data_IF_715097427301
#
_entry.id   IF_715097427301
#
_cell.length_a   1.000
_cell.length_b   1.000
_cell.length_c   1.000
_cell.angle_alpha   90.00
_cell.angle_beta   90.00
_cell.angle_gamma   90.00
#
_symmetry.space_group_name_H-M   'P 1'
#
loop_
_entity.id
_entity.type
_entity.pdbx_description
1 polymer ?
#
# COMPACT_ATOMS: atom_id res chain seq x y z
N UNK A 1 9.97 -25.85 13.02
CA UNK A 1 9.19 -25.80 14.51
C UNK A 1 9.22 -24.39 14.87
N UNK A 2 8.17 -23.64 13.98
CA UNK A 2 7.69 -22.60 14.12
C UNK A 2 6.22 -22.31 13.74
N UNK A 3 4.84 -23.52 14.07
CA UNK A 3 3.72 -23.51 13.92
C UNK A 3 3.13 -23.63 15.27
N UNK A 4 3.32 -23.98 16.15
CA UNK A 4 2.88 -24.32 17.28
C UNK A 4 2.18 -23.29 18.22
N UNK A 5 2.71 -21.80 18.03
CA UNK A 5 1.88 -20.91 19.06
C UNK A 5 0.59 -20.28 18.31
N UNK A 6 -0.17 -20.69 17.58
CA UNK A 6 -1.11 -20.32 16.97
C UNK A 6 -2.23 -20.96 17.27
N UNK A 7 -2.13 -22.46 18.02
CA UNK A 7 -3.53 -23.51 18.36
C UNK A 7 -4.04 -22.70 19.75
N UNK A 8 -3.58 -22.20 20.53
CA UNK A 8 -3.72 -21.79 21.85
C UNK A 8 -4.71 -21.35 21.96
N UNK A 9 -5.58 -20.52 20.76
CA UNK A 9 -6.92 -19.44 21.21
C UNK A 9 -8.31 -20.22 20.43
N UNK A 10 -7.80 -21.53 20.40
CA UNK A 10 -9.03 -22.61 20.26
C UNK A 10 -9.54 -23.38 21.30
N UNK A 11 -9.22 -23.42 22.11
CA UNK A 11 -9.76 -24.70 22.87
C UNK A 11 -10.14 -23.75 24.42
N UNK A 12 -11.04 -23.10 24.41
CA UNK A 12 -11.76 -23.04 25.43
C UNK A 12 -13.54 -22.69 24.88
N UNK A 13 -13.43 -23.90 24.62
CA UNK A 13 -15.33 -23.62 24.33
C UNK A 13 -15.72 -25.37 24.74
N UNK A 14 -15.53 -25.78 26.08
CA UNK A 14 -16.81 -26.93 26.18
C UNK A 14 -17.72 -26.28 27.34
N UNK A 15 -18.35 -26.88 26.88
CA UNK A 15 -20.03 -27.13 27.90
C UNK A 15 -20.17 -26.69 29.28
N UNK A 16 -20.53 -25.29 29.59
CA UNK A 16 -21.49 -25.54 30.75
C UNK A 16 -22.20 -25.93 31.09
N UNK A 17 -22.34 -27.11 31.45
CA UNK A 17 -23.55 -27.43 31.77
C UNK A 17 -23.95 -27.37 33.46
N UNK A 18 -25.27 -27.16 33.94
CA UNK A 18 -25.23 -27.29 35.86
C UNK A 18 -24.73 -27.75 36.53
N UNK A 19 -24.42 -27.43 37.66
CA UNK A 19 -24.39 -28.45 38.65
C UNK A 19 -24.79 -27.33 40.09
N UNK A 20 -26.12 -27.36 40.97
CA UNK A 20 -25.60 -26.57 42.01
C UNK A 20 -24.94 -27.35 43.08
N UNK A 21 -24.52 -26.97 43.89
CA UNK A 21 -23.85 -27.02 45.96
C UNK A 21 -23.52 -25.62 46.03
N UNK A 22 -23.98 -25.69 47.58
CA UNK A 22 -23.46 -24.69 48.62
C UNK A 22 -22.49 -25.28 49.25
N UNK A 23 -21.71 -24.71 50.13
CA UNK A 23 -20.74 -24.09 50.46
C UNK A 23 -20.14 -24.72 51.72
N UNK A 24 -18.79 -25.13 52.30
CA UNK A 24 -17.90 -26.00 53.34
C UNK A 24 -16.69 -25.78 53.56
N UNK A 25 -16.35 -24.63 54.52
CA UNK A 25 -15.21 -24.69 55.44
C UNK A 25 -13.50 -25.65 55.49
N UNK A 26 -12.96 -24.81 55.67
CA UNK A 26 -11.61 -25.16 56.49
C UNK A 26 -10.37 -26.06 56.82
N UNK A 27 -9.64 -25.41 56.74
CA UNK A 27 -8.39 -26.49 56.79
C UNK A 27 -7.58 -27.64 56.13
N UNK A 28 -6.06 -27.77 56.01
CA UNK A 28 -4.71 -27.58 56.75
C UNK A 28 -3.95 -27.69 56.11
N UNK A 29 -2.74 -27.35 55.63
CA UNK A 29 -1.55 -27.88 55.92
C UNK A 29 -1.16 -29.53 55.17
N UNK A 30 -0.34 -30.03 54.37
CA UNK A 30 1.43 -29.89 54.33
C UNK A 30 1.78 -30.41 53.14
N UNK A 31 2.70 -29.76 52.03
CA UNK A 31 3.95 -30.68 51.76
C UNK A 31 4.79 -30.15 50.87
N UNK A 32 6.01 -30.78 51.26
CA UNK A 32 7.65 -30.27 50.61
C UNK A 32 7.96 -29.59 49.12
N UNK A 33 9.13 -29.00 48.91
CA UNK A 33 9.58 -28.18 48.24
C UNK A 33 9.87 -29.35 47.26
N UNK A 34 9.71 -29.69 45.94
CA UNK A 34 10.64 -29.70 44.26
C UNK A 34 9.99 -29.02 43.71
N UNK A 35 11.44 -28.70 42.64
CA UNK A 35 11.75 -27.57 41.86
C UNK A 35 10.48 -27.03 41.16
N UNK A 36 10.20 -26.41 40.35
CA UNK A 36 8.99 -25.55 39.56
C UNK A 36 9.64 -24.67 38.74
N UNK A 37 9.75 -24.96 37.34
CA UNK A 37 9.83 -24.23 36.22
C UNK A 37 9.17 -22.71 36.69
N UNK A 38 9.76 -21.93 35.94
CA UNK A 38 9.15 -20.53 36.06
C UNK A 38 8.29 -20.21 34.68
N UNK A 39 6.85 -21.16 35.36
CA UNK A 39 5.55 -20.76 34.30
C UNK A 39 5.51 -19.42 34.63
N UNK A 40 5.75 -18.38 33.65
CA UNK A 40 5.16 -17.13 34.01
C UNK A 40 3.76 -17.10 33.72
N UNK A 41 3.03 -16.79 35.26
CA UNK A 41 1.74 -16.70 35.55
C UNK A 41 1.04 -15.28 35.31
N UNK A 42 0.03 -14.65 34.78
CA UNK A 42 -0.52 -13.66 34.25
C UNK A 42 -0.64 -12.73 35.51
N UNK A 43 -0.39 -12.07 35.62
CA UNK A 43 -0.16 -10.71 37.09
C UNK A 43 -1.71 -9.88 36.65
N UNK A 44 -2.74 -10.41 37.11
CA UNK A 44 -4.18 -9.72 36.73
C UNK A 44 -4.33 -8.98 37.70
N UNK A 45 -3.80 -7.09 37.72
CA UNK A 45 -4.17 -6.49 38.91
C UNK A 45 -5.45 -5.99 38.22
N UNK A 46 -6.41 -6.15 39.66
CA UNK A 46 -7.57 -5.84 39.38
C UNK A 46 -7.67 -4.24 39.66
N UNK A 47 -8.39 -3.29 38.75
CA UNK A 47 -8.07 -1.82 38.62
C UNK A 47 -9.15 -1.34 39.41
N UNK A 48 -9.39 -0.81 40.55
CA UNK A 48 -10.79 -0.52 41.23
C UNK A 48 -11.79 0.44 40.26
N UNK A 49 -12.83 -0.54 40.19
CA UNK A 49 -13.73 0.70 39.92
C UNK A 49 -14.08 0.89 37.95
N UNK A 50 -13.11 -0.33 37.43
CA UNK A 50 -13.57 -0.54 36.16
C UNK A 50 -13.48 -1.89 35.60
N UNK A 51 -14.99 -1.84 34.93
CA UNK A 51 -15.42 -3.60 34.84
C UNK A 51 -14.32 -4.36 33.90
N UNK A 52 -13.28 -4.31 33.94
CA UNK A 52 -12.41 -5.09 33.22
C UNK A 52 -10.84 -5.36 33.98
N UNK A 53 -10.37 -6.17 33.23
CA UNK A 53 -9.32 -6.54 33.97
C UNK A 53 -7.81 -6.14 33.18
N UNK A 54 -6.62 -5.93 33.60
CA UNK A 54 -5.54 -5.35 32.63
C UNK A 54 -4.37 -5.98 33.55
N UNK A 55 -3.53 -6.65 32.57
CA UNK A 55 -2.61 -7.74 32.78
C UNK A 55 -1.22 -7.98 31.46
N UNK A 56 -0.15 -8.44 31.77
CA UNK A 56 0.80 -8.67 31.31
C UNK A 56 1.12 -9.74 30.77
N UNK A 57 1.24 -10.03 29.46
CA UNK A 57 1.36 -11.79 29.63
C UNK A 57 2.53 -11.41 28.10
N UNK A 58 3.66 -12.11 28.53
CA UNK A 58 4.94 -12.19 27.16
C UNK A 58 5.04 -10.91 27.28
N UNK A 59 5.89 -10.13 27.85
CA UNK A 59 5.52 -8.11 27.66
C UNK A 59 4.65 -7.29 26.88
N UNK A 60 3.60 -7.99 26.61
CA UNK A 60 2.45 -7.46 25.89
C UNK A 60 1.27 -7.07 26.93
N UNK A 61 0.87 -5.94 27.23
CA UNK A 61 -0.42 -5.33 27.55
C UNK A 61 -1.56 -5.29 27.12
N UNK A 62 -2.29 -6.52 27.72
CA UNK A 62 -4.12 -6.93 27.98
C UNK A 62 -4.78 -5.99 28.30
N UNK A 63 -6.13 -5.83 27.81
CA UNK A 63 -7.18 -5.37 28.41
C UNK A 63 -7.98 -6.22 28.08
N UNK A 64 -8.52 -6.86 29.16
CA UNK A 64 -9.86 -8.03 28.99
C UNK A 64 -10.82 -7.33 29.53
N UNK A 65 -11.97 -6.94 28.65
CA UNK A 65 -13.13 -6.71 28.87
C UNK A 65 -14.42 -7.53 28.75
N UNK A 66 -14.33 -9.20 28.48
CA UNK A 66 -14.80 -9.81 27.89
C UNK A 66 -16.17 -10.33 28.57
N UNK A 67 -17.38 -10.12 28.30
CA UNK A 67 -18.65 -10.47 28.47
C UNK A 67 -18.93 -9.62 30.10
N UNK A 68 -18.53 -8.36 29.26
CA UNK A 68 -18.93 -7.45 30.56
C UNK A 68 -20.32 -6.65 30.29
N UNK A 69 -21.04 -6.93 28.86
CA UNK A 69 -22.15 -6.20 28.81
C UNK A 69 -21.95 -4.98 28.19
N UNK A 70 -20.86 -4.21 27.45
CA UNK A 70 -20.37 -2.67 27.29
C UNK A 70 -21.04 -2.68 25.86
N UNK A 71 -21.35 -1.62 25.99
CA UNK A 71 -21.86 -1.07 24.79
C UNK A 71 -20.82 0.28 23.94
N UNK A 72 -20.31 0.13 24.32
CA UNK A 72 -19.07 1.37 23.56
C UNK A 72 -17.96 1.37 24.79
N UNK A 73 -16.77 1.65 23.82
CA UNK A 73 -15.76 1.72 24.21
C UNK A 73 -14.95 3.42 25.09
N UNK A 74 -14.53 3.09 26.10
CA UNK A 74 -14.09 4.16 27.21
C UNK A 74 -12.95 4.87 26.68
N UNK A 75 -12.75 6.05 26.90
CA UNK A 75 -11.47 6.85 26.03
C UNK A 75 -10.53 6.75 27.38
N UNK A 76 -10.70 6.35 28.77
CA UNK A 76 -10.20 6.47 30.02
C UNK A 76 -9.10 5.62 30.25
N UNK A 77 -9.34 4.15 29.28
CA UNK A 77 -8.52 3.05 29.59
C UNK A 77 -7.06 3.47 29.10
N UNK A 78 -6.03 2.56 29.51
CA UNK A 78 -5.04 2.65 29.68
C UNK A 78 -4.11 2.67 28.11
N UNK A 79 -3.40 3.56 27.45
CA UNK A 79 -3.21 4.08 26.25
C UNK A 79 -2.09 3.46 26.04
N UNK A 80 -1.01 2.12 26.61
CA UNK A 80 0.37 1.73 26.26
C UNK A 80 -0.48 0.22 26.00
N UNK A 81 -1.67 -0.05 25.76
CA UNK A 81 -2.46 -1.58 25.37
C UNK A 81 -1.87 -1.77 24.22
N UNK A 82 -1.49 -3.09 24.18
CA UNK A 82 -1.30 -3.44 22.75
C UNK A 82 -2.24 -5.01 22.19
N UNK A 83 -3.01 -5.25 23.25
CA UNK A 83 -4.24 -6.13 23.00
C UNK A 83 -5.44 -5.89 23.64
N UNK A 84 -6.60 -6.07 22.87
CA UNK A 84 -7.87 -5.54 23.27
C UNK A 84 -9.01 -6.46 23.38
N UNK A 85 -9.77 -7.12 24.07
CA UNK A 85 -10.04 -8.16 24.17
C UNK A 85 -11.60 -7.88 24.86
N UNK A 86 -12.36 -7.74 24.05
CA UNK A 86 -14.05 -7.05 23.88
C UNK A 86 -15.00 -7.80 23.59
N UNK A 87 -14.03 -9.19 23.39
CA UNK A 87 -15.64 -10.15 22.68
C UNK A 87 -16.98 -10.50 23.58
N UNK A 88 -17.59 -10.66 23.16
CA UNK A 88 -19.01 -10.84 23.69
C UNK A 88 -19.55 -9.94 24.32
N UNK A 89 -19.81 -8.60 23.87
CA UNK A 89 -20.61 -7.48 24.62
C UNK A 89 -21.64 -7.24 23.75
N UNK A 90 -22.27 -6.01 24.10
CA UNK A 90 -23.35 -5.55 23.60
C UNK A 90 -23.21 -4.19 22.55
N UNK A 91 -22.12 -3.98 21.82
CA UNK A 91 -21.65 -3.07 20.85
C UNK A 91 -22.00 -3.05 19.98
N UNK A 92 -22.80 -2.01 19.46
CA UNK A 92 -23.92 -2.13 18.42
C UNK A 92 -23.37 -1.41 16.99
N UNK A 93 -22.42 0.05 17.59
CA UNK A 93 -22.11 1.24 16.67
C UNK A 93 -20.33 1.30 17.15
N UNK A 94 -20.01 1.04 15.80
CA UNK A 94 -18.36 1.01 15.92
C UNK A 94 -18.26 2.87 15.24
N UNK A 95 -18.10 4.01 16.18
CA UNK A 95 -18.09 5.46 15.73
C UNK A 95 -16.86 6.15 15.03
N UNK A 96 -17.00 7.10 14.38
CA UNK A 96 -15.46 7.71 14.20
C UNK A 96 -14.68 7.86 15.26
N UNK A 97 -13.34 7.84 15.32
CA UNK A 97 -12.06 7.90 16.11
C UNK A 97 -12.44 6.66 17.64
N UNK A 98 -13.16 6.10 17.58
CA UNK A 98 -13.54 5.19 18.65
C UNK A 98 -12.33 4.78 19.08
N UNK A 99 -11.20 4.58 18.30
CA UNK A 99 -10.03 3.72 19.20
C UNK A 99 -8.63 4.50 19.42
N UNK A 100 -8.71 6.20 18.77
CA UNK A 100 -8.01 6.95 18.18
C UNK A 100 -6.56 7.37 19.11
N UNK A 101 -7.14 6.70 20.58
CA UNK A 101 -6.07 6.95 21.60
C UNK A 101 -4.81 5.88 21.83
N UNK A 102 -5.71 4.44 21.00
CA UNK A 102 -4.91 2.97 21.58
C UNK A 102 -3.93 2.60 20.65
N UNK A 103 -3.19 3.97 20.24
CA UNK A 103 -1.83 4.03 18.75
C UNK A 103 -1.07 2.38 18.88
N UNK A 104 -1.08 2.09 19.48
CA UNK A 104 -0.22 0.86 19.75
C UNK A 104 -0.67 -0.40 19.74
N UNK A 105 -2.19 -0.39 19.41
CA UNK A 105 -2.83 -1.64 19.49
C UNK A 105 -2.14 -2.70 18.20
N UNK A 106 -2.23 -3.73 18.96
CA UNK A 106 -1.86 -4.75 17.72
C UNK A 106 -2.97 -5.85 17.27
N UNK A 107 -3.68 -6.20 18.49
CA UNK A 107 -4.54 -6.87 18.01
C UNK A 107 -6.10 -6.12 18.94
N UNK A 108 -6.69 -6.49 18.00
CA UNK A 108 -8.64 -5.99 19.07
C UNK A 108 -9.56 -7.18 18.44
N UNK A 109 -9.98 -7.78 19.15
CA UNK A 109 -11.12 -8.39 19.23
C UNK A 109 -12.55 -7.97 19.41
N UNK A 110 -13.12 -7.97 18.38
CA UNK A 110 -14.77 -7.35 18.84
C UNK A 110 -15.26 -8.83 18.02
N UNK A 111 -14.99 -9.89 18.78
CA UNK A 111 -16.17 -10.61 17.97
C UNK A 111 -17.79 -10.56 18.91
N UNK A 112 -18.50 -11.67 18.34
CA UNK A 112 -19.49 -11.99 19.28
C UNK A 112 -20.57 -10.73 20.09
N UNK A 113 -20.29 -9.69 19.28
CA UNK A 113 -20.82 -8.31 19.66
C UNK A 113 -22.40 -8.21 18.93
N UNK A 114 -23.16 -7.03 18.66
CA UNK A 114 -24.36 -6.33 18.05
C UNK A 114 -23.89 -5.29 17.18
N UNK A 115 -22.71 -5.84 16.27
CA UNK A 115 -22.11 -4.56 15.57
C UNK A 115 -22.97 -4.54 14.25
N UNK A 116 -23.78 -3.75 14.04
CA UNK A 116 -24.51 -3.85 12.49
C UNK A 116 -24.06 -2.81 11.51
N UNK A 117 -23.17 -1.46 12.52
CA UNK A 117 -22.89 -0.43 11.34
C UNK A 117 -21.68 0.39 12.03
N UNK A 118 -20.41 0.26 10.64
CA UNK A 118 -19.32 0.73 11.41
C UNK A 118 -18.64 1.89 10.41
N UNK A 119 -19.14 3.26 11.12
CA UNK A 119 -18.30 4.54 10.82
C UNK A 119 -16.77 4.34 9.39
N UNK A 120 -16.70 5.38 8.25
CA UNK A 120 -15.70 5.29 7.78
C UNK A 120 -14.72 5.60 8.70
N UNK A 121 -14.19 6.36 9.65
CA UNK A 121 -13.24 6.96 10.56
C UNK A 121 -12.65 5.74 11.92
N UNK A 122 -14.09 5.10 11.86
CA UNK A 122 -14.37 4.09 13.09
C UNK A 122 -12.66 3.65 13.87
N UNK A 123 -12.11 3.44 12.69
CA UNK A 123 -10.67 2.66 13.16
C UNK A 123 -9.63 3.54 12.91
N UNK A 124 -9.51 5.05 13.25
CA UNK A 124 -8.68 5.90 12.66
C UNK A 124 -7.77 5.55 13.66
N UNK A 125 -6.54 6.02 13.57
CA UNK A 125 -5.10 5.86 14.23
C UNK A 125 -5.00 4.53 15.05
N UNK A 126 -5.32 3.51 14.52
CA UNK A 126 -4.95 2.22 14.82
C UNK A 126 -3.54 1.47 13.81
N UNK A 127 -2.74 2.41 13.49
CA UNK A 127 -1.52 1.74 12.72
C UNK A 127 -0.64 0.99 12.62
N UNK A 128 -0.82 0.51 13.96
CA UNK A 128 0.10 -0.71 14.29
C UNK A 128 -0.71 -2.12 15.00
N UNK A 129 -2.14 -2.00 14.13
CA UNK A 129 -2.78 -3.08 14.32
C UNK A 129 -2.59 -4.49 13.09
N UNK A 130 -2.73 -5.75 13.87
CA UNK A 130 -2.09 -6.71 12.35
C UNK A 130 -3.28 -7.49 13.04
N UNK A 131 -4.26 -7.89 13.93
CA UNK A 131 -5.22 -8.88 14.00
C UNK A 131 -6.35 -7.91 14.47
N UNK A 132 -7.41 -7.94 13.64
CA UNK A 132 -9.23 -7.74 13.62
C UNK A 132 -9.77 -8.74 13.68
N UNK A 133 -10.83 -8.87 14.34
CA UNK A 133 -11.71 -10.38 14.80
C UNK A 133 -12.94 -9.33 14.83
N UNK A 134 -13.98 -9.11 14.07
CA UNK A 134 -14.94 -8.79 13.82
C UNK A 134 -16.00 -9.95 13.31
N UNK A 135 -15.81 -11.51 13.51
CA UNK A 135 -16.95 -12.60 13.12
C UNK A 135 -17.99 -12.37 14.74
N UNK A 136 -19.26 -13.25 14.00
CA UNK A 136 -20.26 -13.23 14.83
C UNK A 136 -20.69 -11.80 15.31
N UNK A 137 -20.73 -10.97 14.15
CA UNK A 137 -21.84 -9.91 14.56
C UNK A 137 -22.91 -9.75 13.42
N UNK A 138 -23.54 -8.54 13.36
CA UNK A 138 -25.09 -7.98 12.50
C UNK A 138 -24.13 -6.87 11.32
N UNK A 139 -23.01 -7.26 10.62
CA UNK A 139 -22.53 -6.56 9.85
C UNK A 139 -22.97 -6.98 8.66
N UNK A 140 -23.77 -6.24 7.67
CA UNK A 140 -24.65 -6.25 6.57
C UNK A 140 -23.75 -5.99 5.25
N UNK A 141 -22.96 -4.79 5.45
CA UNK A 141 -22.55 -4.20 4.43
C UNK A 141 -20.98 -3.80 5.04
N UNK A 142 -19.60 -3.56 4.18
CA UNK A 142 -18.33 -2.90 4.81
C UNK A 142 -18.11 -2.72 3.50
N UNK A 143 -17.10 -1.34 3.58
CA UNK A 143 -16.07 -0.75 2.45
C UNK A 143 -14.93 -1.09 2.92
N UNK A 144 -13.83 -1.22 1.74
CA UNK A 144 -12.34 -1.34 1.74
C UNK A 144 -11.83 -0.02 3.14
N UNK A 145 -12.52 1.55 2.79
CA UNK A 145 -11.99 2.60 3.05
C UNK A 145 -12.00 1.90 4.93
N UNK A 146 -12.85 1.60 5.68
CA UNK A 146 -12.54 1.29 7.17
C UNK A 146 -11.27 0.84 7.34
N UNK A 147 -10.29 0.27 6.60
CA UNK A 147 -9.31 -0.45 6.54
C UNK A 147 -8.00 0.12 6.39
N UNK A 148 -8.06 1.47 6.14
CA UNK A 148 -7.30 2.15 5.48
C UNK A 148 -6.32 3.10 6.67
N UNK A 149 -6.92 2.81 7.82
CA UNK A 149 -6.24 3.15 8.48
C UNK A 149 -5.00 1.92 9.68
N UNK A 150 -4.81 0.97 9.25
CA UNK A 150 -4.80 -0.31 9.43
C UNK A 150 -4.00 -0.89 8.48
N UNK A 151 -2.89 -0.25 7.78
CA UNK A 151 -1.81 -0.91 6.77
C UNK A 151 -0.89 -2.13 7.60
N UNK A 152 -0.97 -2.52 8.39
CA UNK A 152 -0.31 -3.56 9.02
C UNK A 152 -1.29 -5.07 9.13
N UNK A 153 -2.26 -4.78 8.85
CA UNK A 153 -3.71 -5.71 9.09
C UNK A 153 -2.93 -7.12 8.16
N UNK A 154 -2.82 -7.87 9.01
CA UNK A 154 -2.18 -9.21 8.45
C UNK A 154 -3.73 -10.75 9.26
N UNK A 155 -4.08 -10.39 9.71
CA UNK A 155 -5.05 -11.44 10.18
C UNK A 155 -7.04 -10.48 10.64
N UNK A 156 -7.82 -10.96 9.77
CA UNK A 156 -9.54 -10.37 9.38
C UNK A 156 -9.88 -11.51 9.64
N UNK A 157 -11.21 -11.66 10.73
CA UNK A 157 -12.34 -12.53 10.67
C UNK A 157 -13.54 -11.81 10.07
N UNK A 158 -14.24 -12.36 9.38
CA UNK A 158 -15.44 -12.09 8.97
C UNK A 158 -16.79 -12.43 8.93
N UNK A 159 -16.29 -13.46 9.05
CA UNK A 159 -17.84 -15.46 9.30
C UNK A 159 -18.64 -14.97 10.20
N UNK A 160 -20.01 -15.18 9.84
CA UNK A 160 -20.76 -15.29 10.46
C UNK A 160 -21.70 -13.99 10.84
N UNK A 161 -21.33 -13.32 9.92
CA UNK A 161 -21.78 -11.74 9.56
C UNK A 161 -23.27 -11.89 8.47
N UNK A 162 -24.07 -11.13 8.42
CA UNK A 162 -25.44 -11.19 8.05
C UNK A 162 -24.91 -10.72 6.43
N UNK A 163 -24.30 -10.94 5.70
CA UNK A 163 -23.47 -9.95 4.44
C UNK A 163 -24.32 -10.18 3.69
N UNK A 164 -24.98 -8.76 3.03
CA UNK A 164 -25.65 -7.88 2.08
C UNK A 164 -24.81 -7.94 0.68
N UNK A 165 -24.91 -9.08 -0.38
CA UNK A 165 -23.89 -9.14 -1.50
C UNK A 165 -24.34 -7.89 -2.42
N UNK A 166 -24.33 -6.81 -2.39
CA UNK A 166 -24.89 -6.10 -3.76
C UNK A 166 -23.39 -5.15 -3.69
N UNK A 167 -23.47 -4.19 -4.47
CA UNK A 167 -22.33 -3.52 -5.32
C UNK A 167 -21.34 -2.43 -4.08
N UNK A 168 -22.40 -2.22 -2.88
CA UNK A 168 -21.81 -1.76 -2.11
C UNK A 168 -20.67 -2.57 -1.42
N UNK A 169 -20.10 -3.66 -1.65
CA UNK A 169 -19.29 -4.68 -1.03
C UNK A 169 -18.42 -4.96 -2.17
N UNK A 170 -18.11 -4.53 -3.50
CA UNK A 170 -17.13 -4.86 -4.11
C UNK A 170 -15.92 -4.23 -3.80
N UNK A 171 -15.40 -3.26 -3.37
CA UNK A 171 -14.44 -2.63 -2.90
C UNK A 171 -14.16 -3.63 -1.64
N UNK A 172 -14.59 -4.09 -0.78
CA UNK A 172 -14.41 -5.08 0.44
C UNK A 172 -14.08 -6.61 -0.68
N UNK A 173 -14.48 -6.85 -1.50
CA UNK A 173 -14.51 -8.43 -1.87
C UNK A 173 -13.11 -8.10 -3.08
N UNK A 174 -13.02 -7.19 -4.01
CA UNK A 174 -11.75 -6.48 -4.46
C UNK A 174 -10.45 -6.89 -3.47
N UNK A 175 -10.90 -6.38 -2.38
CA UNK A 175 -9.22 -6.32 -1.27
C UNK A 175 -9.43 -7.71 -0.93
N UNK A 176 -10.58 -8.90 -0.58
CA UNK A 176 -10.09 -9.54 -0.37
C UNK A 176 -9.25 -10.30 -0.90
N UNK A 177 -9.67 -10.46 -2.25
CA UNK A 177 -8.73 -11.02 -3.23
C UNK A 177 -7.47 -11.15 -3.54
N UNK A 178 -7.08 -10.33 -3.22
CA UNK A 178 -5.75 -9.99 -3.81
C UNK A 178 -4.70 -11.21 -3.12
N UNK A 179 -3.61 -11.50 -3.58
CA UNK A 179 -3.05 -12.92 -3.21
C UNK A 179 -2.54 -12.81 -1.86
N UNK A 180 -1.92 -11.52 -1.48
CA UNK A 180 -1.12 -11.09 -0.42
C UNK A 180 -2.36 -11.10 0.70
N UNK A 181 -3.67 -10.55 0.92
CA UNK A 181 -4.79 -11.18 2.05
C UNK A 181 -5.40 -12.28 2.48
N UNK A 182 -4.53 -13.47 1.46
CA UNK A 182 -5.11 -14.83 1.72
C UNK A 182 -5.46 -15.33 3.39
N UNK A 183 -5.26 -14.36 4.21
CA UNK A 183 -5.49 -14.70 5.60
C UNK A 183 -6.57 -13.57 6.03
N UNK A 184 -6.94 -12.92 5.23
CA UNK A 184 -8.35 -11.88 5.27
C UNK A 184 -9.91 -12.63 4.97
N UNK A 185 -10.94 -12.38 5.16
CA UNK A 185 -11.89 -12.43 5.01
C UNK A 185 -12.37 -14.17 5.15
N UNK A 186 -11.95 -14.86 5.46
CA UNK A 186 -12.04 -16.25 5.18
C UNK A 186 -13.25 -16.93 5.86
N UNK A 187 -13.59 -17.75 5.25
CA UNK A 187 -15.14 -18.68 5.51
C UNK A 187 -16.33 -17.51 5.41
N UNK A 188 -16.11 -16.35 5.19
CA UNK A 188 -17.35 -15.29 4.77
C UNK A 188 -17.96 -15.53 3.79
N UNK A 189 -19.52 -15.69 4.14
CA UNK A 189 -20.23 -15.81 3.38
C UNK A 189 -21.47 -14.81 3.07
N UNK A 190 -22.10 -14.71 1.80
CA UNK A 190 -23.25 -14.23 1.78
C UNK A 190 -24.43 -14.97 2.09
N UNK A 191 -25.57 -13.75 3.11
CA UNK A 191 -26.85 -14.29 3.36
C UNK A 191 -27.72 -13.50 2.53
N UNK A 192 -27.38 -12.34 2.38
CA UNK A 192 -28.69 -12.12 0.97
C UNK A 192 -27.86 -11.29 -0.48
N UNK A 193 -27.96 -11.12 -1.17
CA UNK A 193 -29.27 -11.72 -1.74
C UNK A 193 -29.73 -13.29 -2.09
N UNK A 194 -31.28 -13.45 -2.53
CA UNK A 194 -31.03 -15.06 -2.28
C UNK A 194 -30.23 -15.92 -3.02
N UNK A 195 -29.82 -15.26 -4.76
CA UNK A 195 -28.93 -16.19 -5.70
C UNK A 195 -27.69 -16.13 -5.26
N UNK A 196 -26.62 -15.33 -4.27
CA UNK A 196 -25.83 -15.19 -3.76
C UNK A 196 -25.44 -15.67 -2.35
N UNK A 197 -26.45 -16.28 -2.01
CA UNK A 197 -26.61 -17.29 -0.32
C UNK A 197 -25.65 -18.14 -0.51
N UNK A 198 -24.90 -18.24 0.83
CA UNK A 198 -23.89 -19.26 1.01
C UNK A 198 -22.66 -18.96 -0.03
N UNK A 199 -22.59 -17.99 -1.06
CA UNK A 199 -21.62 -18.14 -1.55
C UNK A 199 -20.43 -17.19 -0.45
N UNK A 200 -19.16 -17.91 -0.79
CA UNK A 200 -17.66 -17.37 -0.15
C UNK A 200 -17.54 -15.87 -0.95
N UNK A 201 -17.79 -14.66 0.09
CA UNK A 201 -17.21 -13.85 -0.73
C UNK A 201 -16.11 -13.63 -1.14
N UNK A 202 -14.62 -14.02 -0.86
CA UNK A 202 -13.56 -14.52 -1.83
C UNK A 202 -13.65 -15.31 -3.02
N UNK A 203 -14.54 -16.03 -3.57
CA UNK A 203 -15.25 -16.37 -4.76
C UNK A 203 -16.16 -15.76 -5.59
N UNK A 204 -16.24 -14.30 -5.19
CA UNK A 204 -17.51 -13.89 -5.69
C UNK A 204 -16.65 -13.04 -7.03
N UNK A 205 -17.19 -12.48 -7.90
CA UNK A 205 -16.60 -11.90 -9.35
C UNK A 205 -17.38 -10.20 -9.07
N UNK A 206 -16.60 -9.50 -9.65
CA UNK A 206 -17.34 -7.69 -9.43
C UNK A 206 -18.56 -7.81 -10.18
N UNK A 207 -18.79 -8.68 -11.50
CA UNK A 207 -19.73 -8.25 -12.30
C UNK A 207 -20.88 -9.36 -11.68
N UNK A 208 -21.05 -10.39 -10.37
CA UNK A 208 -22.07 -10.78 -9.99
C UNK A 208 -22.40 -9.70 -8.63
N UNK A 209 -22.12 -9.10 -8.52
CA UNK A 209 -22.56 -7.74 -7.22
C UNK A 209 -22.85 -6.43 -7.94
N UNK A 210 -22.47 -6.03 -8.97
CA UNK A 210 -23.07 -4.73 -9.48
C UNK A 210 -23.09 -5.13 -11.05
N UNK A 211 -24.52 -4.09 -11.57
CA UNK A 211 -24.59 -4.26 -12.42
C UNK A 211 -24.08 -3.09 -12.99
N UNK A 212 -23.78 -2.62 -14.58
CA UNK A 212 -23.41 -1.29 -14.70
C UNK A 212 -24.30 -0.06 -14.38
N UNK A 213 -25.34 -0.30 -14.66
CA UNK A 213 -26.49 0.53 -14.39
C UNK A 213 -26.92 1.20 -13.02
N UNK A 214 -26.07 0.26 -11.63
CA UNK A 214 -26.11 0.61 -10.27
C UNK A 214 -24.53 1.05 -10.04
N UNK A 215 -23.82 1.08 -11.03
CA UNK A 215 -22.46 1.82 -10.44
C UNK A 215 -23.01 3.25 -10.87
N UNK A 216 -23.84 3.89 -11.50
CA UNK A 216 -24.19 4.98 -11.68
C UNK A 216 -24.81 5.90 -10.74
N UNK A 217 -25.65 5.15 -9.97
CA UNK A 217 -26.92 5.13 -8.67
C UNK A 217 -26.18 5.49 -7.87
N UNK A 218 -24.74 4.70 -7.19
CA UNK A 218 -23.85 4.92 -5.79
C UNK A 218 -23.20 6.18 -5.64
N UNK A 219 -22.95 6.87 -6.97
CA UNK A 219 -22.33 8.25 -7.03
C UNK A 219 -23.53 9.14 -6.99
N UNK A 220 -23.99 9.40 -6.47
CA UNK A 220 -25.35 10.48 -6.73
C UNK A 220 -24.65 11.87 -7.14
N UNK A 221 -24.78 12.25 -8.48
CA UNK A 221 -24.40 13.60 -9.14
C UNK A 221 -24.66 14.24 -8.40
N UNK A 222 -23.73 15.36 -7.57
CA UNK A 222 -24.62 16.72 -6.72
C UNK A 222 -25.51 17.25 -7.59
N UNK A 223 -26.94 17.00 -7.22
CA UNK A 223 -28.09 18.16 -7.26
C UNK A 223 -27.20 19.34 -6.80
N UNK A 224 -26.85 20.75 -7.49
CA UNK A 224 -26.44 21.71 -7.04
C UNK A 224 -27.65 22.50 -8.38
N UNK A 225 -28.74 23.26 -7.47
CA UNK A 225 -29.11 24.41 -7.40
C UNK A 225 -28.49 25.51 -7.46
N UNK A 226 -28.22 26.35 -8.33
CA UNK A 226 -27.88 27.51 -9.01
C UNK A 226 -26.37 28.04 -7.83
N UNK A 227 -25.11 27.53 -8.43
CA UNK A 227 -24.11 28.18 -8.26
C UNK A 227 -23.18 28.26 -10.08
N UNK A 228 -22.88 29.48 -10.18
CA UNK A 228 -21.59 29.60 -11.61
C UNK A 228 -21.08 28.24 -11.88
N UNK A 229 -20.99 28.14 -12.83
CA UNK A 229 -19.75 26.49 -13.49
C UNK A 229 -18.52 26.48 -12.49
N UNK A 230 -18.25 25.87 -11.49
CA UNK A 230 -16.71 25.63 -11.41
C UNK A 230 -15.91 24.55 -12.39
N UNK A 231 -15.46 25.45 -12.93
CA UNK A 231 -14.74 24.80 -14.31
C UNK A 231 -13.59 23.55 -13.43
N UNK A 232 -14.20 22.56 -13.69
CA UNK A 232 -13.51 21.13 -12.97
C UNK A 232 -11.49 20.92 -13.93
N UNK A 233 -10.91 20.73 -12.80
CA UNK A 233 -9.56 20.68 -13.50
C UNK A 233 -9.63 19.55 -14.40
N UNK A 234 -8.96 20.28 -15.59
CA UNK A 234 -9.01 19.37 -16.53
C UNK A 234 -8.05 17.53 -16.20
N UNK A 235 -7.59 18.10 -14.98
CA UNK A 235 -6.46 17.07 -14.44
C UNK A 235 -6.74 16.72 -13.15
N UNK A 236 -7.13 16.56 -12.59
CA UNK A 236 -7.26 16.13 -10.88
C UNK A 236 -6.88 14.39 -10.66
N UNK A 237 -6.03 14.46 -9.78
CA UNK A 237 -5.44 13.01 -9.62
C UNK A 237 -6.70 11.95 -8.98
N UNK A 238 -8.01 12.53 -8.30
CA UNK A 238 -8.95 12.05 -8.17
C UNK A 238 -9.68 11.26 -9.75
N UNK A 239 -9.01 11.44 -10.67
CA UNK A 239 -9.24 10.45 -11.80
C UNK A 239 -8.58 9.23 -11.59
N UNK A 240 -7.44 8.75 -11.08
CA UNK A 240 -6.47 8.07 -10.75
C UNK A 240 -7.04 7.07 -9.38
N UNK A 241 -6.01 5.41 -9.91
CA UNK A 241 -6.31 4.56 -8.64
C UNK A 241 -5.07 4.62 -7.96
N UNK A 242 -5.78 4.94 -6.63
CA UNK A 242 -4.44 5.49 -5.60
C UNK A 242 -4.25 3.52 -5.28
N UNK A 243 -2.98 2.89 -5.05
CA UNK A 243 -2.97 1.71 -4.02
C UNK A 243 -2.12 2.14 -2.94
N UNK A 244 -2.44 1.26 -2.13
CA UNK A 244 -1.90 1.92 -0.84
C UNK A 244 -1.32 0.71 -0.19
N UNK A 245 -1.04 -0.30 -1.15
CA UNK A 245 -0.21 -1.67 -0.79
C UNK A 245 0.22 -1.99 -2.28
N UNK A 246 1.12 -3.15 -2.22
CA UNK A 246 2.57 -2.84 -0.63
C UNK A 246 3.44 -1.68 -0.67
N UNK A 247 3.12 -0.98 -2.12
CA UNK A 247 4.21 -0.22 -1.82
C UNK A 247 2.68 1.50 -2.41
N UNK A 248 2.63 2.57 -1.68
CA UNK A 248 1.35 3.50 -2.05
C UNK A 248 1.96 3.88 -3.24
N UNK A 249 0.69 3.27 -4.45
CA UNK A 249 1.01 4.01 -5.78
C UNK A 249 0.05 4.18 -6.28
N UNK A 250 0.26 5.63 -7.26
CA UNK A 250 -0.89 6.30 -7.58
C UNK A 250 -0.93 5.77 -8.94
N UNK A 251 -2.25 5.22 -9.51
CA UNK A 251 -2.12 5.00 -10.87
C UNK A 251 -2.80 5.64 -12.00
N UNK A 252 -2.55 6.86 -12.48
CA UNK A 252 -3.00 7.64 -13.68
C UNK A 252 -2.90 6.90 -15.10
N UNK A 253 -2.92 5.93 -15.58
CA UNK A 253 -2.33 5.10 -16.57
C UNK A 253 -3.63 5.33 -17.68
N UNK A 254 -3.40 5.67 -18.94
CA UNK A 254 -4.25 6.09 -19.79
C UNK A 254 -5.85 6.48 -19.71
N UNK A 255 -5.17 8.00 -18.99
CA UNK A 255 -6.53 8.34 -18.21
C UNK A 255 -6.86 9.79 -19.68
N UNK A 256 -5.80 10.01 -20.50
CA UNK A 256 -5.76 10.43 -21.71
C UNK A 256 -5.34 12.13 -21.23
N UNK A 257 -4.64 12.34 -20.19
CA UNK A 257 -3.89 13.08 -19.73
C UNK A 257 -3.21 13.96 -20.21
N UNK A 258 -3.69 15.55 -20.54
CA UNK A 258 -2.48 16.38 -21.12
C UNK A 258 -1.52 17.38 -20.31
N UNK A 259 -1.81 16.66 -18.92
CA UNK A 259 -0.85 17.32 -17.85
C UNK A 259 -0.96 16.60 -16.20
N UNK A 260 0.11 17.35 -15.98
CA UNK A 260 0.51 16.27 -14.74
C UNK A 260 -0.34 16.53 -13.79
N UNK A 261 -1.00 15.87 -12.57
CA UNK A 261 -2.62 15.87 -12.27
C UNK A 261 -2.66 16.35 -11.24
N UNK A 262 -3.22 17.68 -10.41
CA UNK A 262 -2.89 18.16 -9.06
C UNK A 262 -3.41 17.44 -8.32
N UNK A 263 -2.79 17.96 -6.77
CA UNK A 263 -3.23 17.26 -5.80
C UNK A 263 -2.56 15.78 -5.62
N UNK A 264 -1.48 15.43 -5.99
CA UNK A 264 -1.37 14.11 -6.28
C UNK A 264 -0.64 13.43 -4.58
N UNK A 265 -0.91 13.02 -3.67
CA UNK A 265 -0.41 12.86 -2.38
C UNK A 265 0.89 12.73 -2.06
N UNK A 266 0.98 13.51 -0.39
CA UNK A 266 2.86 13.40 -0.78
C UNK A 266 3.63 12.40 -0.49
N UNK A 267 2.71 11.28 0.14
CA UNK A 267 3.40 10.14 0.62
C UNK A 267 3.49 8.87 -0.14
N UNK A 268 3.02 9.11 -1.92
CA UNK A 268 3.02 8.15 -2.31
C UNK A 268 4.63 7.93 -3.29
N UNK A 269 4.68 6.64 -3.53
CA UNK A 269 6.17 6.08 -3.36
C UNK A 269 6.34 5.73 -5.20
N UNK A 270 5.33 5.22 -5.68
CA UNK A 270 5.30 5.02 -7.00
C UNK A 270 4.42 5.93 -8.19
N UNK A 271 4.24 6.65 -9.02
CA UNK A 271 3.45 7.10 -9.75
C UNK A 271 3.30 7.04 -11.06
N UNK A 272 2.53 5.84 -11.94
CA UNK A 272 1.90 5.88 -13.35
C UNK A 272 1.40 6.63 -13.92
N UNK A 273 2.04 7.19 -14.60
CA UNK A 273 1.33 8.43 -15.33
C UNK A 273 1.77 7.90 -17.46
N UNK A 274 1.80 6.50 -17.55
CA UNK A 274 2.23 5.78 -18.30
C UNK A 274 0.82 5.78 -19.18
N UNK A 275 1.01 5.96 -20.81
CA UNK A 275 0.00 5.92 -21.75
C UNK A 275 -0.91 7.53 -21.79
N UNK A 276 -0.63 8.54 -21.62
CA UNK A 276 -1.40 9.60 -21.83
C UNK A 276 -0.98 10.56 -22.68
N UNK A 277 -1.51 11.90 -22.88
CA UNK A 277 -1.15 12.90 -24.06
C UNK A 277 -0.55 13.48 -23.53
N UNK A 278 0.68 14.09 -22.44
CA UNK A 278 1.62 14.35 -21.82
C UNK A 278 2.50 15.31 -22.70
N UNK A 279 2.32 15.94 -22.90
CA UNK A 279 3.15 17.15 -24.04
C UNK A 279 4.37 18.14 -23.17
N UNK A 280 4.52 18.46 -22.14
CA UNK A 280 5.39 19.09 -21.37
C UNK A 280 5.27 18.76 -19.93
N UNK A 281 7.12 18.95 -19.22
CA UNK A 281 6.74 19.02 -17.80
C UNK A 281 6.68 20.16 -17.41
N UNK A 282 6.17 20.63 -16.47
CA UNK A 282 6.61 22.05 -16.02
C UNK A 282 6.91 22.21 -14.72
N UNK A 283 7.88 23.67 -14.45
CA UNK A 283 8.55 24.09 -12.82
C UNK A 283 7.18 23.24 -11.81
N UNK A 284 7.85 22.41 -11.07
CA UNK A 284 7.21 22.41 -9.56
C UNK A 284 6.25 21.32 -9.40
N UNK A 285 5.63 20.60 -10.70
CA UNK A 285 4.65 19.84 -10.95
C UNK A 285 5.16 18.64 -10.02
N UNK A 286 5.94 18.09 -9.40
CA UNK A 286 6.76 17.41 -8.36
C UNK A 286 6.69 17.66 -6.73
N UNK A 287 6.70 19.46 -6.78
CA UNK A 287 7.10 19.94 -5.57
C UNK A 287 6.91 19.22 -4.00
N UNK A 288 5.93 18.94 -4.13
CA UNK A 288 4.92 18.11 -3.03
C UNK A 288 5.41 16.67 -2.38
N UNK A 289 5.66 15.95 -3.79
CA UNK A 289 5.97 14.70 -3.93
C UNK A 289 7.51 14.11 -3.64
N UNK A 290 7.89 14.63 -1.92
CA UNK A 290 9.55 13.68 -1.98
C UNK A 290 9.47 12.46 -1.48
N UNK A 291 8.48 11.81 -1.34
CA UNK A 291 8.83 10.34 -1.03
C UNK A 291 8.86 9.13 -2.25
N UNK A 292 8.04 10.11 -3.73
CA UNK A 292 7.84 9.33 -4.67
C UNK A 292 9.56 8.68 -5.22
N UNK A 293 9.74 7.40 -5.27
CA UNK A 293 10.96 6.60 -5.69
C UNK A 293 10.62 6.06 -6.76
N UNK A 294 9.67 5.63 -7.78
CA UNK A 294 9.40 5.26 -8.91
C UNK A 294 8.42 5.95 -9.58
N UNK A 295 8.98 6.98 -10.81
CA UNK A 295 7.87 7.40 -11.97
C UNK A 295 7.85 6.87 -13.38
N UNK A 296 6.83 6.75 -13.70
CA UNK A 296 6.64 5.84 -15.06
C UNK A 296 5.74 7.25 -15.99
N UNK A 297 6.78 7.95 -16.62
CA UNK A 297 6.13 8.50 -17.74
C UNK A 297 5.92 8.07 -18.94
N UNK A 298 6.33 6.58 -19.30
CA UNK A 298 6.74 6.34 -20.56
C UNK A 298 5.35 6.60 -21.53
N UNK A 299 5.69 6.00 -23.00
CA UNK A 299 4.32 6.13 -23.93
C UNK A 299 3.59 7.36 -23.42
N UNK A 300 4.04 8.74 -23.33
CA UNK A 300 3.57 9.74 -23.71
C UNK A 300 3.81 10.97 -25.01
N UNK A 301 3.72 12.31 -24.95
CA UNK A 301 4.22 12.81 -26.07
C UNK A 301 5.14 13.73 -25.51
N UNK A 302 5.83 13.48 -24.64
CA UNK A 302 6.64 15.03 -24.36
C UNK A 302 7.51 15.03 -24.89
N UNK A 303 7.56 16.27 -25.48
CA UNK A 303 8.82 16.94 -26.33
C UNK A 303 9.53 17.78 -25.27
N UNK A 304 9.57 18.40 -23.60
CA UNK A 304 10.41 19.89 -23.59
C UNK A 304 9.89 19.23 -21.69
N UNK A 305 10.77 19.04 -21.27
CA UNK A 305 11.30 19.19 -19.81
C UNK A 305 11.84 19.94 -19.32
N UNK A 306 10.84 20.81 -18.32
CA UNK A 306 11.33 21.86 -18.05
C UNK A 306 12.73 21.85 -17.04
N UNK A 307 13.60 22.65 -16.67
CA UNK A 307 14.98 22.23 -15.66
C UNK A 307 14.29 22.19 -14.39
N UNK A 308 13.27 23.21 -13.83
CA UNK A 308 12.41 22.92 -12.74
C UNK A 308 11.74 21.79 -12.55
N UNK A 309 11.32 21.12 -13.34
CA UNK A 309 10.00 20.21 -13.81
C UNK A 309 10.25 19.06 -12.00
N UNK A 310 11.75 18.48 -12.15
CA UNK A 310 11.69 17.30 -11.09
C UNK A 310 12.24 18.04 -9.89
N UNK A 311 12.05 19.18 -9.69
CA UNK A 311 12.28 19.90 -8.39
C UNK A 311 11.66 18.98 -7.54
N UNK A 312 12.18 18.77 -6.41
CA UNK A 312 11.29 17.91 -4.95
C UNK A 312 11.14 16.52 -4.88
N UNK A 313 12.24 15.72 -6.54
CA UNK A 313 11.56 14.28 -6.39
C UNK A 313 13.27 13.78 -5.69
N UNK A 314 13.62 13.91 -4.40
CA UNK A 314 15.02 14.03 -4.24
C UNK A 314 15.38 12.26 -3.62
N UNK A 315 14.53 11.82 -3.75
CA UNK A 315 14.42 10.17 -3.43
C UNK A 315 14.31 9.37 -4.55
N UNK A 316 14.09 9.77 -5.55
CA UNK A 316 13.61 9.16 -6.79
C UNK A 316 14.86 8.00 -7.52
N UNK A 317 14.57 6.89 -7.66
CA UNK A 317 14.97 5.69 -7.72
C UNK A 317 15.09 5.34 -9.25
N UNK A 318 14.07 5.77 -9.73
CA UNK A 318 13.48 5.00 -11.08
C UNK A 318 12.56 6.07 -12.17
N UNK A 319 13.41 6.34 -12.79
CA UNK A 319 12.72 6.77 -13.79
C UNK A 319 12.42 6.29 -15.69
N UNK A 320 11.12 6.55 -16.12
CA UNK A 320 10.60 6.12 -17.23
C UNK A 320 10.31 7.16 -17.94
N UNK A 321 10.95 7.40 -19.29
CA UNK A 321 10.55 8.80 -19.96
C UNK A 321 11.01 7.95 -21.37
N UNK A 322 10.57 6.26 -21.45
CA UNK A 322 10.66 5.68 -22.69
C UNK A 322 9.59 5.94 -23.69
N UNK A 323 9.85 5.52 -24.89
CA UNK A 323 8.37 6.06 -26.04
C UNK A 323 7.81 7.88 -25.94
N UNK A 324 8.53 8.35 -25.69
CA UNK A 324 8.34 9.75 -25.82
C UNK A 324 8.91 10.54 -26.74
N UNK A 325 8.48 12.06 -27.24
CA UNK A 325 9.22 12.65 -28.19
C UNK A 325 10.79 13.47 -27.58
N UNK A 326 11.01 13.23 -26.90
CA UNK A 326 12.42 14.14 -26.63
C UNK A 326 13.28 14.14 -27.24
N UNK A 327 13.44 15.22 -28.16
CA UNK A 327 15.26 15.19 -28.44
C UNK A 327 16.77 15.30 -27.81
N UNK A 328 16.51 16.54 -26.73
CA UNK A 328 17.73 15.89 -26.21
C UNK A 328 17.20 16.45 -24.67
N UNK A 329 18.14 16.69 -23.61
CA UNK A 329 18.02 17.11 -22.05
C UNK A 329 18.27 18.87 -22.40
N UNK A 330 17.97 19.83 -21.70
CA UNK A 330 18.07 20.99 -21.22
C UNK A 330 19.41 20.82 -19.90
N UNK A 331 20.06 21.81 -19.78
CA UNK A 331 20.63 21.77 -18.98
C UNK A 331 20.06 21.97 -17.41
N UNK A 332 20.32 21.47 -16.44
CA UNK A 332 20.07 21.11 -15.20
C UNK A 332 18.36 20.32 -14.65
N UNK A 333 18.17 19.75 -15.89
CA UNK A 333 16.87 19.16 -15.74
C UNK A 333 16.91 17.62 -14.62
N UNK A 334 18.11 17.04 -14.71
CA UNK A 334 18.57 15.69 -14.40
C UNK A 334 19.35 16.43 -12.60
N UNK A 335 19.72 17.37 -12.40
CA UNK A 335 20.66 18.02 -11.55
C UNK A 335 19.91 17.65 -9.95
N UNK A 336 19.06 17.22 -9.38
CA UNK A 336 18.27 16.86 -8.17
C UNK A 336 17.99 15.79 -8.04
N UNK A 337 18.43 15.11 -9.22
CA UNK A 337 17.86 13.42 -9.18
C UNK A 337 19.18 12.50 -8.75
N UNK A 338 19.74 12.73 -7.04
CA UNK A 338 20.60 12.57 -6.49
C UNK A 338 20.35 10.62 -6.22
N UNK A 339 19.51 10.37 -6.21
CA UNK A 339 19.61 8.98 -6.30
C UNK A 339 18.86 7.72 -7.13
N UNK A 340 18.88 8.94 -8.45
CA UNK A 340 18.47 7.93 -9.32
C UNK A 340 19.44 6.83 -9.81
N UNK A 341 18.74 5.19 -9.81
CA UNK A 341 19.38 4.26 -10.16
C UNK A 341 19.18 3.86 -11.35
N UNK A 342 17.82 3.82 -12.06
CA UNK A 342 16.94 3.64 -13.31
C UNK A 342 17.14 4.75 -14.38
N UNK A 343 17.26 4.72 -15.45
CA UNK A 343 16.87 6.14 -16.48
C UNK A 343 16.35 5.52 -17.72
N UNK A 344 15.11 5.39 -18.03
CA UNK A 344 14.68 4.49 -19.42
C UNK A 344 14.56 5.73 -20.40
N UNK A 345 14.86 5.36 -21.78
CA UNK A 345 14.98 6.45 -22.41
C UNK A 345 15.24 5.95 -23.95
N UNK A 346 14.78 4.87 -24.14
CA UNK A 346 14.14 4.05 -25.70
C UNK A 346 12.88 4.60 -26.58
N UNK A 347 12.97 4.81 -27.71
CA UNK A 347 12.28 5.19 -28.42
C UNK A 347 11.62 6.83 -28.16
N UNK A 348 12.92 7.42 -27.73
CA UNK A 348 12.26 8.86 -28.37
C UNK A 348 13.58 9.15 -29.54
N UNK A 349 12.90 10.41 -30.29
CA UNK A 349 13.34 11.10 -31.39
C UNK A 349 15.28 11.99 -31.00
N UNK A 350 16.12 11.04 -30.29
CA UNK A 350 17.59 11.96 -30.03
C UNK A 350 17.89 12.78 -30.78
N UNK A 351 18.05 13.45 -30.92
CA UNK A 351 18.94 14.60 -31.75
C UNK A 351 20.01 14.71 -31.62
N UNK A 352 21.25 14.04 -31.85
CA UNK A 352 22.95 14.54 -32.25
C UNK A 352 23.53 15.38 -32.47
N UNK A 353 23.20 16.51 -32.10
CA UNK A 353 23.53 17.98 -31.97
C UNK A 353 24.18 18.21 -30.91
N UNK A 354 24.87 19.50 -30.73
CA UNK A 354 25.66 20.01 -29.59
C UNK A 354 24.37 19.63 -27.98
N UNK A 355 23.25 19.85 -27.94
CA UNK A 355 22.70 19.61 -27.09
C UNK A 355 22.02 18.08 -26.47
N UNK A 356 22.82 17.24 -27.13
CA UNK A 356 22.51 16.07 -26.70
C UNK A 356 24.08 15.43 -25.86
N UNK A 357 25.08 16.58 -25.79
CA UNK A 357 26.02 16.51 -25.06
C UNK A 357 25.97 16.57 -23.46
N UNK A 358 24.77 17.42 -23.20
CA UNK A 358 24.35 17.61 -21.57
C UNK A 358 23.92 16.26 -21.05
N UNK A 359 23.61 15.94 -21.40
CA UNK A 359 22.71 14.24 -21.27
C UNK A 359 23.72 13.27 -21.28
N UNK A 360 24.77 13.24 -22.08
CA UNK A 360 25.72 12.32 -22.56
C UNK A 360 26.94 12.48 -20.90
N UNK A 361 27.49 13.78 -20.76
CA UNK A 361 28.18 13.98 -19.93
C UNK A 361 27.70 13.60 -17.98
N UNK A 362 26.31 14.34 -18.27
CA UNK A 362 25.58 13.45 -16.86
C UNK A 362 25.63 12.32 -16.64
N UNK A 363 25.44 11.47 -17.66
CA UNK A 363 25.78 9.96 -17.30
C UNK A 363 26.91 9.53 -17.08
N UNK A 364 27.67 10.05 -17.52
CA UNK A 364 29.44 9.79 -17.49
C UNK A 364 29.65 10.07 -16.12
N UNK A 365 28.85 11.39 -15.20
CA UNK A 365 29.22 11.55 -14.25
C UNK A 365 28.56 10.65 -12.90
N UNK A 366 28.22 9.92 -13.49
CA UNK A 366 26.68 9.40 -12.63
C UNK A 366 26.58 7.91 -13.10
N UNK A 367 28.13 7.23 -13.08
CA UNK A 367 28.27 5.71 -13.53
C UNK A 367 27.00 4.93 -12.65
N UNK A 368 26.01 5.28 -11.61
CA UNK A 368 25.41 4.46 -11.04
C UNK A 368 24.35 4.42 -11.68
N UNK A 369 24.44 5.15 -12.47
CA UNK A 369 22.80 5.14 -12.82
C UNK A 369 22.79 4.24 -14.61
N UNK A 370 22.19 3.20 -14.53
CA UNK A 370 21.86 2.55 -15.18
C UNK A 370 20.87 3.08 -16.30
N UNK A 371 20.99 3.16 -17.63
CA UNK A 371 20.17 3.79 -18.68
C UNK A 371 20.13 2.75 -19.86
N UNK A 372 18.82 3.19 -20.81
CA UNK A 372 19.08 2.47 -22.27
C UNK A 372 18.48 3.58 -23.46
N UNK A 373 18.41 3.32 -24.17
CA UNK A 373 17.99 4.01 -25.77
C UNK A 373 18.62 4.77 -26.01
N UNK A 374 19.67 5.20 -25.97
CA UNK A 374 20.72 6.53 -26.33
C UNK A 374 20.84 5.90 -27.71
N UNK A 375 20.31 6.22 -28.85
CA UNK A 375 20.46 5.70 -30.25
C UNK A 375 20.04 7.22 -30.62
N UNK A 376 20.89 8.03 -31.63
CA UNK A 376 20.69 8.97 -32.76
C UNK A 376 19.33 8.85 -33.91
N UNK A 377 18.42 9.74 -33.53
CA UNK A 377 17.52 9.69 -35.19
C UNK A 377 17.94 10.65 -35.98
N UNK A 378 17.90 11.67 -35.59
CA UNK A 378 18.45 12.87 -36.29
C UNK A 378 19.91 13.49 -35.99
N UNK A 379 20.60 14.36 -36.81
CA UNK A 379 20.59 14.38 -37.84
C UNK A 379 20.53 13.00 -38.85
N UNK A 380 20.27 12.82 -40.66
CA UNK A 380 20.79 11.79 -40.52
C UNK A 380 22.40 10.58 -40.88
N UNK A 381 23.22 11.98 -40.58
CA UNK A 381 24.86 11.99 -40.89
C UNK A 381 24.69 10.59 -39.59
N UNK A 382 23.80 10.66 -38.12
CA UNK A 382 24.31 10.06 -37.22
C UNK A 382 23.46 9.13 -37.19
N UNK A 383 22.08 9.15 -37.81
CA UNK A 383 20.96 7.95 -37.72
C UNK A 383 21.53 6.57 -36.97
N UNK A 384 21.10 5.78 -36.60
CA UNK A 384 22.20 4.45 -35.73
C UNK A 384 23.02 4.52 -34.92
N UNK A 385 23.59 6.01 -34.77
CA UNK A 385 24.92 5.66 -34.14
C UNK A 385 24.42 6.03 -32.42
N UNK A 386 25.37 5.15 -32.03
CA UNK A 386 25.21 5.32 -30.22
C UNK A 386 25.21 6.96 -30.09
N UNK A 387 24.51 7.54 -29.00
CA UNK A 387 25.07 8.89 -28.91
C UNK A 387 26.48 9.04 -28.16
N UNK A 388 26.92 7.91 -27.51
CA UNK A 388 28.18 8.23 -26.72
C UNK A 388 28.93 8.39 -28.00
N UNK A 389 29.21 7.07 -29.33
CA UNK A 389 29.92 7.29 -30.04
C UNK A 389 29.76 8.66 -31.30
N UNK A 390 28.48 9.47 -31.08
CA UNK A 390 28.57 10.48 -31.98
C UNK A 390 29.67 11.63 -31.15
N UNK A 391 29.20 11.80 -29.68
CA UNK A 391 30.11 12.81 -28.64
C UNK A 391 31.32 12.69 -28.69
N UNK A 392 32.08 10.96 -28.94
CA UNK A 392 33.51 10.98 -28.93
C UNK A 392 33.98 11.07 -30.51
N UNK A 393 33.23 11.58 -31.47
CA UNK A 393 33.50 11.70 -32.69
C UNK A 393 33.87 12.84 -32.91
N UNK A 394 33.01 13.38 -31.75
CA UNK A 394 33.35 15.33 -31.57
C UNK A 394 34.83 15.72 -31.29
N UNK A 395 35.16 14.55 -30.48
CA UNK A 395 36.48 14.77 -30.11
C UNK A 395 37.89 14.67 -30.91
N UNK A 396 37.11 13.52 -31.57
CA UNK A 396 38.20 12.86 -33.02
C UNK A 396 39.13 14.31 -33.35
N UNK A 397 38.02 15.26 -33.79
CA UNK A 397 39.20 16.64 -34.51
C UNK A 397 39.71 17.22 -33.27
N UNK A 398 39.92 17.10 -32.80
CA UNK A 398 40.60 17.93 -31.42
C UNK A 398 41.80 17.96 -31.38
N UNK A 399 43.09 18.28 -31.54
CA UNK A 399 44.23 18.10 -30.90
C UNK A 399 44.46 17.34 -29.88
N UNK A 400 45.38 15.78 -29.88
CA UNK A 400 45.54 14.49 -28.64
C UNK A 400 45.90 15.44 -27.12
N UNK A 401 46.82 16.30 -27.94
CA UNK A 401 47.46 17.24 -26.07
C UNK A 401 47.03 17.89 -25.15
N UNK A 402 45.23 17.93 -25.21
CA UNK A 402 44.46 18.18 -24.65
C UNK A 402 43.36 17.47 -24.24
N UNK A 403 42.92 16.50 -24.56
CA UNK A 403 42.37 15.74 -24.01
C UNK A 403 42.22 14.84 -22.67
N UNK A 404 41.42 14.51 -22.16
CA UNK A 404 41.40 13.81 -20.67
C UNK A 404 41.57 12.65 -21.50
N UNK A 405 42.39 11.49 -20.70
CA UNK A 405 41.79 9.87 -21.81
C UNK A 405 40.92 9.56 -20.94
N UNK A 406 39.62 9.32 -21.94
CA UNK A 406 38.34 8.86 -21.32
C UNK A 406 38.51 7.30 -21.80
N UNK A 407 38.26 6.27 -20.89
CA UNK A 407 38.57 5.15 -20.94
C UNK A 407 37.68 4.34 -22.36
N UNK A 408 38.38 3.42 -23.24
CA UNK A 408 37.52 3.23 -24.43
C UNK A 408 36.30 2.28 -23.79
N UNK A 409 36.15 1.74 -22.63
CA UNK A 409 34.82 1.00 -22.16
C UNK A 409 33.29 1.27 -21.66
N UNK A 410 33.85 2.04 -21.61
CA UNK A 410 32.35 2.63 -20.90
C UNK A 410 31.10 2.90 -21.73
N UNK A 411 30.73 3.15 -22.80
CA UNK A 411 29.47 2.76 -23.16
C UNK A 411 28.34 1.38 -22.48
N UNK A 412 27.76 1.79 -21.32
CA UNK A 412 26.86 1.17 -20.71
C UNK A 412 25.47 1.11 -21.08
N UNK A 413 25.37 0.96 -22.58
CA UNK A 413 23.83 0.93 -22.53
C UNK A 413 24.00 -0.46 -23.37
N UNK A 414 23.56 -1.27 -21.90
CA UNK A 414 22.58 -2.23 -21.62
C UNK A 414 21.76 -3.16 -23.06
N UNK A 415 22.20 -4.27 -22.89
CA UNK A 415 21.04 -4.68 -23.75
C UNK A 415 19.99 -5.24 -23.36
N UNK A 416 18.89 -5.58 -24.07
CA UNK A 416 17.78 -5.85 -23.96
C UNK A 416 17.55 -6.78 -22.67
N UNK A 417 18.19 -7.43 -22.97
CA UNK A 417 18.20 -9.22 -22.39
C UNK A 417 18.60 -9.24 -20.84
N UNK A 418 19.68 -8.07 -21.22
CA UNK A 418 21.13 -7.83 -19.62
C UNK A 418 19.91 -7.43 -18.78
N UNK A 419 19.39 -6.32 -19.40
CA UNK A 419 18.58 -5.14 -18.50
C UNK A 419 17.02 -5.95 -18.24
N UNK A 420 16.30 -6.47 -18.67
CA UNK A 420 15.45 -7.74 -18.05
C UNK A 420 15.89 -8.37 -16.85
N UNK A 421 17.23 -8.23 -16.61
CA UNK A 421 17.72 -9.97 -15.69
C UNK A 421 18.26 -8.37 -14.89
N UNK A 422 18.86 -7.35 -14.78
CA UNK A 422 19.17 -6.40 -13.73
C UNK A 422 17.82 -5.67 -13.11
N UNK A 423 16.70 -5.10 -13.99
CA UNK A 423 15.30 -4.91 -13.42
C UNK A 423 14.75 -6.24 -12.81
N UNK A 424 14.86 -7.52 -13.15
CA UNK A 424 14.34 -8.70 -12.04
C UNK A 424 15.22 -8.78 -11.01
N UNK A 425 16.32 -8.58 -10.80
CA UNK A 425 17.57 -8.92 -9.74
C UNK A 425 16.67 -7.42 -8.90
N UNK A 426 16.77 -6.32 -8.92
CA UNK A 426 16.44 -5.30 -8.23
C UNK A 426 15.44 -5.29 -8.40
N UNK A 427 14.15 -5.91 -8.56
CA UNK A 427 13.02 -6.55 -8.22
C UNK A 427 12.69 -7.66 -7.23
N UNK A 428 14.03 -8.36 -7.63
CA UNK A 428 13.68 -10.16 -6.35
C UNK A 428 14.87 -9.91 -5.53
N UNK A 429 15.53 -8.94 -5.10
CA UNK A 429 15.83 -8.58 -3.44
C UNK A 429 14.99 -8.91 -2.31
N UNK A 430 14.20 -9.38 -2.61
CA UNK A 430 13.19 -10.09 -1.18
C UNK A 430 13.25 -11.29 -1.80
N UNK A 431 14.21 -12.51 -1.52
CA UNK A 431 14.23 -13.68 -1.78
C UNK A 431 13.02 -14.27 -1.17
N UNK A 432 11.91 -14.70 -1.98
CA UNK A 432 10.90 -15.74 -1.45
C UNK A 432 11.67 -17.40 -1.82
N UNK A 433 12.31 -17.62 -0.30
CA UNK A 433 12.83 -19.33 -0.29
C UNK A 433 11.75 -20.05 -1.13
N UNK A 434 11.67 -20.43 -2.19
CA UNK A 434 10.58 -21.78 -2.36
C UNK A 434 11.25 -23.09 -2.08
N UNK A 435 10.19 -23.79 -1.23
CA UNK A 435 10.48 -24.74 -0.56
C UNK A 435 9.67 -25.99 -1.08
N UNK A 436 10.37 -26.69 -2.22
CA UNK A 436 9.67 -27.70 -2.90
C UNK A 436 9.44 -28.91 -2.01
N UNK A 437 8.87 -29.28 -1.37
CA UNK A 437 8.51 -30.63 -0.70
C UNK A 437 8.38 -31.87 -1.38
N UNK A 438 8.88 -32.47 -1.79
CA UNK A 438 8.44 -33.17 -3.18
C UNK A 438 8.76 -35.00 -1.86
N UNK A 439 7.33 -35.58 -1.78
CA UNK A 439 7.15 -36.78 -1.26
C UNK A 439 7.95 -37.82 -1.65
#
# INVERSE_FOLDING_TARGET
MRVVTIVILLCFCKAAELRKGSPGSVRSRTNHGRGTRRSSNPVKRYAPGLPCDVYTYLHEKYLDCQERKLVYVLPTWPQDLLHMLLARNKIRILKNNMFSKFKNLKSLDLQQNEISKIESEAFFGLNKLTTLLLQHNKIKVLKEEVFIYMPLLSYLRLYDNPWHCTCELETLISMLQIPKNRNLGNYAKCTSPHELKNKKLLQLKSEQLCNEEEKEQLDPKPQVSGRPPVIRPEADSTLCYNYVFPIQTLDCKRKELKKIPTNIPPDIVKLDLSYNKINQLRPKEFEDVHELKKLNLSSNTIEFIDPAAFLGLTHLEELDLSNNRLQNFDYGVLEDLYFLKLLWLRDNPWRCDYNIHYLYYWLIHHYNVHYNGLECKTPEEYKGWSVGKYVRSYYEECPKDKLPAYPETFDQDTEDDEWEKIHKDHTTKKQGVRITIVG
#
